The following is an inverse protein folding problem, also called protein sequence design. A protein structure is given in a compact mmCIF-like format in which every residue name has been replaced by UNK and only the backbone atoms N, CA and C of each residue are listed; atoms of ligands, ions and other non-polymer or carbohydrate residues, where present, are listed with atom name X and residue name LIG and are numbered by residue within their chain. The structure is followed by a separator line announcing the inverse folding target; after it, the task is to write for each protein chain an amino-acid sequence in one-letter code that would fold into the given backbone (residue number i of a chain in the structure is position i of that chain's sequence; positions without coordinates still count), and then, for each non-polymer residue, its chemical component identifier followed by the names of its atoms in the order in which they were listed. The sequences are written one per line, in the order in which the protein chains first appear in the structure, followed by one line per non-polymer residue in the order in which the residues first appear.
data_IF_889947416684
#
_entry.id   IF_889947416684
#
_cell.length_a   1.000
_cell.length_b   1.000
_cell.length_c   1.000
_cell.angle_alpha   90.00
_cell.angle_beta   90.00
_cell.angle_gamma   90.00
#
_symmetry.space_group_name_H-M   'P 1'
#
loop_
_entity.id
_entity.type
_entity.pdbx_description
1 polymer ?
#
# COMPACT_ATOMS: atom_id res chain seq x y z
N UNK A 1 -3.05 -7.42 6.18
CA UNK A 1 -2.29 -7.96 5.19
C UNK A 1 -1.01 -7.15 5.18
N UNK A 2 0.19 -7.23 5.38
CA UNK A 2 1.00 -7.09 5.02
C UNK A 2 1.73 -7.09 3.55
N UNK A 3 2.98 -6.07 3.18
CA UNK A 3 3.48 -6.20 1.93
C UNK A 3 4.51 -5.32 1.50
N UNK A 4 5.64 -5.35 0.95
CA UNK A 4 6.50 -4.19 0.76
C UNK A 4 6.45 -3.52 -0.13
N UNK A 5 6.61 -2.36 -0.62
CA UNK A 5 6.46 -1.18 -1.64
C UNK A 5 7.45 -1.60 -2.52
N UNK A 6 6.97 -1.99 -3.94
CA UNK A 6 7.69 -2.31 -4.79
C UNK A 6 8.22 -1.87 -5.94
N UNK A 7 7.12 -0.40 -6.49
CA UNK A 7 7.38 0.71 -6.96
C UNK A 7 6.15 1.90 -6.51
N UNK A 8 7.10 3.11 -6.60
CA UNK A 8 5.78 4.17 -6.22
C UNK A 8 6.52 5.23 -7.13
N UNK A 9 5.79 6.22 -7.21
CA UNK A 9 6.11 7.43 -9.01
C UNK A 9 5.52 8.49 -7.23
N UNK A 10 6.16 9.17 -7.11
CA UNK A 10 6.14 10.58 -6.23
C UNK A 10 5.18 11.16 -6.74
N UNK A 11 5.23 11.63 -8.30
CA UNK A 11 4.72 12.62 -8.89
C UNK A 11 3.47 12.44 -9.30
N UNK A 12 2.85 11.64 -9.19
CA UNK A 12 1.58 10.94 -9.31
C UNK A 12 0.71 10.16 -8.17
N UNK A 13 1.53 9.49 -7.12
CA UNK A 13 1.19 9.41 -5.68
C UNK A 13 0.77 7.64 -6.25
N UNK A 14 0.62 6.96 -7.36
CA UNK A 14 0.89 6.01 -7.80
C UNK A 14 1.89 5.23 -7.04
N UNK A 15 1.65 3.95 -7.65
CA UNK A 15 2.66 2.56 -7.38
C UNK A 15 2.10 1.31 -6.87
N UNK A 16 2.73 0.70 -6.55
CA UNK A 16 2.50 -0.97 -6.39
C UNK A 16 3.15 -1.82 -4.88
N UNK A 17 2.50 -2.93 -4.62
CA UNK A 17 2.94 -3.64 -3.52
C UNK A 17 3.78 -4.56 -3.53
N UNK A 18 4.52 -5.45 -2.94
CA UNK A 18 4.76 -6.93 -3.15
C UNK A 18 4.30 -7.52 -1.66
N UNK A 19 2.93 -8.68 -2.06
CA UNK A 19 2.63 -9.17 -0.93
C UNK A 19 3.72 -10.50 -0.84
N UNK A 20 4.29 -10.61 0.81
CA UNK A 20 4.53 -12.08 0.94
C UNK A 20 4.75 -13.40 -0.06
N UNK A 21 3.80 -13.71 -0.88
CA UNK A 21 3.26 -15.01 -1.61
C UNK A 21 4.59 -14.35 -3.08
N UNK A 22 5.10 -13.05 -3.05
CA UNK A 22 5.54 -13.18 -4.46
C UNK A 22 4.57 -12.21 -5.46
N UNK A 23 3.04 -11.58 -5.22
CA UNK A 23 2.48 -11.44 -6.02
C UNK A 23 2.11 -9.67 -5.91
N UNK A 24 2.03 -8.69 -7.37
CA UNK A 24 2.32 -7.46 -6.88
C UNK A 24 1.28 -7.13 -7.48
N UNK A 25 0.53 -5.85 -6.02
CA UNK A 25 -0.73 -5.50 -6.46
C UNK A 25 -0.47 -3.74 -6.44
N UNK A 26 -1.72 -3.41 -7.87
CA UNK A 26 -1.17 -1.63 -7.73
C UNK A 26 -1.84 -1.08 -7.08
N UNK A 27 -1.97 0.18 -6.73
CA UNK A 27 -2.42 1.29 -5.74
C UNK A 27 -2.46 2.42 -6.61
N UNK A 28 -3.84 2.87 -6.71
CA UNK A 28 -3.93 4.50 -6.95
C UNK A 28 -3.49 5.52 -6.56
N UNK A 29 -3.59 6.54 -6.60
CA UNK A 29 -3.46 7.81 -6.28
C UNK A 29 -3.79 8.42 -5.22
N UNK A 30 -5.44 7.89 -4.98
CA UNK A 30 -6.46 8.62 -3.67
C UNK A 30 -6.11 7.26 -2.88
N UNK A 31 -5.52 6.24 -3.02
CA UNK A 31 -5.26 5.21 -1.97
C UNK A 31 -4.27 5.88 -1.03
N UNK A 32 -2.86 6.24 -1.63
CA UNK A 32 -1.70 6.76 -1.16
C UNK A 32 -2.16 8.05 -0.51
N UNK A 33 -3.28 8.70 -1.10
CA UNK A 33 -3.67 10.35 -0.26
C UNK A 33 -4.73 9.92 0.43
N UNK A 34 -5.66 8.90 0.56
CA UNK A 34 -5.84 8.68 2.00
C UNK A 34 -5.32 8.55 3.11
N UNK A 35 -3.98 7.52 3.19
CA UNK A 35 -3.09 7.07 3.73
C UNK A 35 -2.66 7.79 4.81
N UNK A 36 -2.66 9.23 4.49
CA UNK A 36 -1.60 10.69 5.24
C UNK A 36 -0.28 10.53 5.04
N UNK A 37 0.33 9.81 3.78
CA UNK A 37 1.84 9.23 3.85
C UNK A 37 2.22 10.30 2.62
N UNK A 38 3.37 10.74 2.65
CA UNK A 38 3.61 11.85 1.82
C UNK A 38 4.68 10.93 1.01
N UNK A 39 5.56 9.99 1.25
CA UNK A 39 6.38 9.51 0.70
C UNK A 39 6.61 7.86 0.71
N UNK A 40 6.76 7.08 -0.37
CA UNK A 40 6.89 5.59 0.43
C UNK A 40 8.50 5.17 -0.13
N UNK A 41 9.09 4.29 0.43
CA UNK A 41 11.01 4.06 0.00
C UNK A 41 10.38 2.41 -0.35
N UNK A 42 10.78 2.14 -1.86
CA UNK A 42 10.95 0.59 -2.02
C UNK A 42 11.63 -0.32 -1.14
N UNK A 43 11.06 -1.23 -0.85
CA UNK A 43 10.96 -2.30 0.03
C UNK A 43 10.68 -1.89 1.33
N UNK A 44 10.13 -1.12 1.72
CA UNK A 44 9.59 -0.36 3.16
C UNK A 44 8.45 -1.29 3.52
N UNK A 45 8.02 -1.74 4.81
CA UNK A 45 6.54 -2.74 5.02
C UNK A 45 5.56 -2.10 5.58
N UNK A 46 4.57 -2.22 4.74
CA UNK A 46 3.34 -1.31 4.97
C UNK A 46 1.98 -2.81 5.23
N UNK A 47 1.05 -1.99 6.27
CA UNK A 47 -0.17 -2.81 6.28
C UNK A 47 -1.18 -2.48 5.09
N UNK A 48 -1.90 -3.24 4.83
CA UNK A 48 -2.75 -3.29 3.68
C UNK A 48 -4.02 -3.90 4.10
N UNK A 49 -4.72 -3.30 2.95
CA UNK A 49 -6.53 -4.22 3.22
C UNK A 49 -6.69 -3.61 1.13
N UNK A 50 -7.64 -5.07 1.15
CA UNK A 50 -7.77 -5.08 -0.59
C UNK A 50 -9.38 -5.37 -0.85
N UNK A 51 -9.82 -5.22 -1.70
CA UNK A 51 -11.42 -5.43 -2.08
C UNK A 51 -11.85 -6.59 -2.51
N UNK A 52 -10.89 -7.58 -2.28
CA UNK A 52 -11.02 -8.92 -2.09
C UNK A 52 -10.26 -10.09 -1.65
N UNK A 53 -9.94 -11.18 -2.90
CA UNK A 53 -9.21 -11.53 -2.81
C UNK A 53 -7.43 -11.85 -3.21
N UNK A 54 -6.96 -11.36 -2.29
CA UNK A 54 -5.43 -10.90 -2.90
C UNK A 54 -4.93 -11.79 -3.71
N UNK A 55 -4.84 -12.70 -4.19
CA UNK A 55 -4.26 -13.85 -4.87
C UNK A 55 -5.04 -13.40 -6.52
N UNK A 56 -6.48 -12.98 -6.28
CA UNK A 56 -7.14 -12.87 -7.41
C UNK A 56 -6.17 -12.03 -8.49
N UNK A 57 -6.61 -11.72 -9.99
CA UNK A 57 -6.34 -11.15 -10.73
C UNK A 57 -6.94 -9.53 -11.00
N UNK A 58 -6.37 -8.55 -10.71
CA UNK A 58 -7.41 -7.57 -11.13
C UNK A 58 -7.60 -6.66 -9.39
N UNK A 59 -7.44 -7.46 -8.55
CA UNK A 59 -7.38 -6.66 -7.41
C UNK A 59 -6.85 -5.69 -6.87
N UNK A 60 -7.36 -4.89 -5.83
CA UNK A 60 -6.30 -3.64 -5.95
C UNK A 60 -6.48 -3.16 -4.23
N UNK A 61 -5.71 -2.50 -3.64
CA UNK A 61 -5.57 -2.12 -2.60
C UNK A 61 -6.55 -0.85 -2.31
N UNK A 62 -7.21 -0.98 -1.47
CA UNK A 62 -8.11 0.26 -0.44
C UNK A 62 -7.88 0.89 0.33
N UNK A 63 -6.89 0.19 0.99
CA UNK A 63 -5.39 1.22 2.39
C UNK A 63 -4.31 0.80 1.88
N UNK A 64 -3.90 1.40 2.60
CA UNK A 64 -2.69 1.06 3.35
C UNK A 64 -2.29 2.43 4.31
N UNK A 65 -1.02 1.60 5.09
CA UNK A 65 -0.54 2.01 6.59
C UNK A 65 0.42 1.79 6.86
N UNK A 66 1.42 2.77 7.56
CA UNK A 66 2.90 1.99 7.77
C UNK A 66 2.27 1.22 8.95
N UNK A 67 3.21 -0.44 9.03
CA UNK A 67 3.23 -1.48 10.00
C UNK A 67 3.48 -1.12 11.27
N UNK A 68 2.85 -1.36 11.95
CA UNK A 68 3.06 -0.95 13.69
C UNK A 68 2.08 0.34 14.09
N UNK A 69 1.61 0.98 13.16
CA UNK A 69 0.55 1.99 13.28
C UNK A 69 -0.71 1.94 12.42
N UNK A 70 -2.14 1.60 13.35
CA UNK A 70 -3.15 1.15 12.28
C UNK A 70 -3.91 2.55 12.18
N UNK A 71 -5.19 2.53 10.91
CA UNK A 71 -5.44 3.14 10.99
C UNK A 71 -6.30 4.48 11.70
N UNK A 72 -6.38 5.69 12.28
CA UNK A 72 -6.77 6.61 12.67
C UNK A 72 -5.79 6.75 13.66
N UNK A 73 -4.71 6.13 13.83
CA UNK A 73 -3.58 6.68 14.87
C UNK A 73 -2.88 7.77 14.48
N UNK A 74 -2.51 8.61 15.26
CA UNK A 74 -1.64 10.16 14.94
C UNK A 74 -0.21 9.61 14.87
N UNK A 75 0.73 10.00 13.71
CA UNK A 75 1.94 10.18 13.86
C UNK A 75 2.50 11.31 14.65
N UNK A 76 3.82 11.02 15.46
CA UNK A 76 4.14 11.71 16.27
C UNK A 76 5.50 12.11 16.39
#
# INVERSE_FOLDING_TARGET
MQASVHTFAADTGTGSVLLDTGRVLPFPADVFAASGLRHLRLGQRLSIQVSGDPEQEGTELTRLWIVGIGPGEVIR
#
